data_IF_131062886314
#
_entry.id   IF_131062886314
#
_cell.length_a   1.000
_cell.length_b   1.000
_cell.length_c   1.000
_cell.angle_alpha   90.00
_cell.angle_beta   90.00
_cell.angle_gamma   90.00
#
_symmetry.space_group_name_H-M   'P 1'
#
loop_
_entity.id
_entity.type
_entity.pdbx_description
1 polymer ?
#
# COMPACT_ATOMS: atom_id res chain seq x y z
N UNK A 1 27.95 -50.23 -18.29
CA UNK A 1 28.26 -49.84 -17.09
C UNK A 1 29.47 -50.38 -16.50
N UNK A 2 30.26 -51.14 -16.73
CA UNK A 2 31.18 -51.69 -16.75
C UNK A 2 32.61 -51.27 -17.01
N UNK A 3 32.48 -50.29 -17.84
CA UNK A 3 33.99 -49.93 -18.67
C UNK A 3 34.05 -48.11 -17.67
N UNK A 4 33.82 -48.11 -17.27
CA UNK A 4 33.79 -46.30 -16.36
C UNK A 4 34.91 -46.81 -15.04
N UNK A 5 34.70 -48.20 -14.81
CA UNK A 5 35.16 -48.23 -13.31
C UNK A 5 36.51 -48.55 -13.83
N UNK A 6 36.98 -49.38 -14.55
CA UNK A 6 38.06 -49.40 -14.88
C UNK A 6 38.84 -48.59 -15.08
N UNK A 7 38.40 -47.11 -15.51
CA UNK A 7 39.30 -46.35 -16.01
C UNK A 7 39.75 -45.78 -14.98
N UNK A 8 39.06 -45.79 -14.06
CA UNK A 8 39.44 -44.70 -12.57
C UNK A 8 39.83 -45.40 -11.82
N UNK A 9 40.43 -46.95 -11.70
CA UNK A 9 40.82 -47.37 -10.70
C UNK A 9 43.11 -47.51 -11.42
N UNK A 10 42.76 -46.80 -12.70
CA UNK A 10 44.41 -46.98 -13.24
C UNK A 10 45.15 -45.50 -12.79
N UNK A 11 43.95 -44.75 -12.19
CA UNK A 11 45.03 -43.15 -12.04
C UNK A 11 45.71 -42.90 -11.03
N UNK A 12 44.97 -43.86 -9.78
CA UNK A 12 45.73 -43.59 -8.31
C UNK A 12 46.91 -44.25 -8.26
N UNK A 13 47.87 -44.52 -9.45
CA UNK A 13 49.27 -45.30 -8.91
C UNK A 13 49.79 -45.10 -10.02
N UNK A 14 49.86 -43.33 -10.63
CA UNK A 14 50.34 -43.45 -11.49
C UNK A 14 51.46 -41.92 -11.01
N UNK A 15 52.63 -42.24 -11.40
CA UNK A 15 53.69 -41.37 -11.13
C UNK A 15 53.39 -40.06 -11.50
N UNK A 16 54.22 -38.52 -11.24
CA UNK A 16 53.60 -37.61 -11.17
C UNK A 16 54.60 -37.29 -13.17
N UNK A 17 55.80 -37.97 -13.91
CA UNK A 17 55.72 -38.03 -14.95
C UNK A 17 54.79 -38.74 -16.09
N UNK A 18 54.07 -39.70 -15.66
CA UNK A 18 52.98 -40.27 -16.20
C UNK A 18 51.72 -39.56 -16.08
N UNK A 19 51.05 -38.87 -15.38
CA UNK A 19 50.43 -38.21 -15.19
C UNK A 19 50.05 -36.85 -16.11
N UNK A 20 51.42 -36.33 -16.27
CA UNK A 20 52.01 -34.97 -17.23
C UNK A 20 51.49 -35.82 -18.31
N UNK A 21 52.21 -37.04 -18.82
CA UNK A 21 52.25 -37.42 -20.31
C UNK A 21 50.51 -37.48 -20.95
N UNK A 22 49.78 -38.62 -19.55
CA UNK A 22 48.66 -38.61 -19.69
C UNK A 22 47.86 -37.08 -19.97
N UNK A 23 47.87 -36.23 -18.95
CA UNK A 23 47.53 -34.73 -19.45
C UNK A 23 47.88 -34.16 -21.03
N UNK A 24 48.83 -34.64 -21.27
CA UNK A 24 50.01 -34.20 -22.99
C UNK A 24 48.75 -34.35 -23.95
N UNK A 25 48.44 -36.20 -23.59
CA UNK A 25 47.87 -36.43 -24.71
C UNK A 25 46.52 -35.96 -24.65
N UNK A 26 45.67 -36.25 -23.63
CA UNK A 26 44.30 -35.63 -23.18
C UNK A 26 44.07 -33.97 -24.19
N UNK A 27 45.31 -33.62 -23.75
CA UNK A 27 45.21 -31.74 -24.25
C UNK A 27 45.05 -31.82 -25.84
N UNK A 28 46.01 -33.25 -26.36
CA UNK A 28 46.09 -32.71 -27.42
C UNK A 28 45.36 -33.44 -28.75
N UNK A 29 44.07 -34.25 -27.79
CA UNK A 29 42.75 -34.66 -28.73
C UNK A 29 41.93 -33.48 -28.74
N UNK A 30 42.24 -32.48 -27.71
CA UNK A 30 40.94 -31.17 -28.09
C UNK A 30 41.49 -30.35 -29.40
N UNK A 31 40.60 -31.14 -30.40
CA UNK A 31 40.77 -29.83 -31.45
C UNK A 31 40.86 -28.86 -31.34
N UNK A 32 42.13 -28.28 -32.00
CA UNK A 32 42.11 -26.63 -31.73
C UNK A 32 40.52 -26.27 -32.50
N UNK A 33 39.90 -25.19 -31.70
CA UNK A 33 38.77 -24.51 -32.19
C UNK A 33 39.10 -24.00 -33.85
N UNK A 34 38.30 -24.46 -34.51
CA UNK A 34 38.73 -24.56 -35.99
C UNK A 34 37.97 -23.20 -35.92
N UNK A 35 38.85 -21.93 -36.52
CA UNK A 35 38.97 -20.59 -36.87
C UNK A 35 37.53 -19.85 -37.04
N UNK A 36 36.07 -21.03 -37.85
CA UNK A 36 34.85 -20.81 -38.01
C UNK A 36 33.97 -20.60 -36.76
N UNK A 37 34.75 -21.47 -35.60
CA UNK A 37 34.25 -20.97 -34.55
C UNK A 37 33.93 -20.39 -33.89
N UNK A 38 35.56 -18.90 -33.78
CA UNK A 38 35.76 -17.91 -33.13
C UNK A 38 34.85 -16.81 -34.00
N UNK A 39 34.27 -16.98 -35.33
CA UNK A 39 33.30 -15.63 -36.00
C UNK A 39 32.49 -15.67 -35.39
N UNK A 40 31.66 -16.87 -35.30
CA UNK A 40 29.73 -16.78 -34.93
C UNK A 40 29.61 -16.30 -33.71
N UNK A 41 30.47 -16.32 -32.51
CA UNK A 41 30.41 -15.81 -30.99
C UNK A 41 30.46 -13.83 -31.34
N UNK A 42 31.72 -14.07 -32.14
CA UNK A 42 32.00 -12.11 -32.32
C UNK A 42 30.90 -11.84 -32.68
N UNK A 43 30.28 -12.11 -34.23
CA UNK A 43 29.14 -11.80 -34.90
C UNK A 43 28.05 -11.44 -34.34
N UNK A 44 27.75 -12.60 -32.48
CA UNK A 44 26.89 -12.44 -32.24
C UNK A 44 26.81 -10.98 -31.20
N UNK A 45 27.78 -11.26 -30.82
CA UNK A 45 28.45 -9.81 -29.61
C UNK A 45 28.64 -8.56 -30.52
N UNK A 46 29.09 -8.54 -31.55
CA UNK A 46 29.02 -7.04 -32.22
C UNK A 46 27.32 -7.21 -32.66
N UNK A 47 26.36 -7.93 -32.90
CA UNK A 47 25.16 -7.45 -33.05
C UNK A 47 23.89 -7.08 -31.69
N UNK A 48 24.10 -7.92 -30.66
CA UNK A 48 23.75 -7.87 -29.38
C UNK A 48 24.59 -6.26 -29.14
N UNK A 49 25.80 -6.10 -29.00
CA UNK A 49 26.32 -4.89 -29.13
C UNK A 49 25.64 -3.44 -29.78
N UNK A 50 25.64 -3.63 -30.94
CA UNK A 50 24.28 -2.42 -32.05
C UNK A 50 23.09 -2.71 -31.56
N UNK A 51 22.66 -3.83 -30.95
CA UNK A 51 21.14 -3.32 -30.69
C UNK A 51 20.80 -2.78 -29.62
N UNK A 52 21.92 -3.36 -28.65
CA UNK A 52 21.90 -2.23 -26.95
C UNK A 52 21.71 -1.14 -27.55
N UNK A 53 23.20 -0.70 -28.31
CA UNK A 53 23.47 0.87 -28.94
C UNK A 53 22.09 1.13 -29.39
N UNK A 54 21.31 0.79 -30.02
CA UNK A 54 19.83 1.46 -30.71
C UNK A 54 19.11 1.49 -29.67
N UNK A 55 18.95 0.53 -28.72
CA UNK A 55 17.77 0.75 -27.92
C UNK A 55 18.42 1.39 -26.82
N UNK A 56 19.96 1.93 -26.50
CA UNK A 56 19.77 3.02 -25.94
C UNK A 56 19.27 4.50 -26.33
N UNK A 57 19.74 4.57 -27.93
CA UNK A 57 19.60 5.86 -28.65
C UNK A 57 18.15 5.92 -28.59
N UNK A 58 17.25 5.05 -28.90
CA UNK A 58 15.64 5.03 -28.95
C UNK A 58 15.05 5.48 -27.40
N UNK A 59 15.36 4.82 -26.43
CA UNK A 59 15.36 4.79 -25.12
C UNK A 59 15.81 6.76 -25.14
N UNK A 60 16.44 6.88 -25.25
CA UNK A 60 17.13 8.49 -25.38
C UNK A 60 16.17 9.40 -25.97
N UNK A 61 15.67 8.94 -26.60
CA UNK A 61 14.49 9.88 -28.00
C UNK A 61 13.42 9.36 -27.14
N UNK A 62 12.56 8.35 -26.64
CA UNK A 62 11.73 8.45 -26.44
C UNK A 62 11.28 9.15 -24.33
N UNK A 63 12.58 9.31 -24.06
CA UNK A 63 12.68 9.59 -22.73
C UNK A 63 13.18 11.31 -22.54
N UNK A 64 13.19 12.43 -24.54
CA UNK A 64 13.80 13.60 -24.52
C UNK A 64 15.33 13.38 -24.10
N UNK A 65 16.48 12.29 -23.67
CA UNK A 65 17.63 12.68 -23.59
C UNK A 65 17.23 12.58 -21.99
N UNK A 66 18.63 12.01 -21.74
CA UNK A 66 18.93 12.13 -20.19
C UNK A 66 18.78 14.04 -19.65
N UNK A 67 18.14 14.71 -19.78
CA UNK A 67 17.86 15.68 -19.26
C UNK A 67 18.51 15.48 -18.04
N UNK A 68 19.68 16.04 -17.15
CA UNK A 68 19.37 16.24 -16.17
C UNK A 68 18.76 17.46 -15.51
N UNK A 69 18.14 17.50 -14.94
CA UNK A 69 17.16 18.76 -15.44
C UNK A 69 18.25 19.63 -14.19
N UNK A 70 18.30 21.04 -14.74
CA UNK A 70 19.21 21.60 -13.54
C UNK A 70 18.19 21.27 -12.34
N UNK A 71 19.36 21.76 -11.12
CA UNK A 71 19.16 21.17 -10.10
C UNK A 71 17.23 22.47 -9.96
N UNK A 72 16.80 22.08 -9.58
CA UNK A 72 15.44 22.50 -9.32
C UNK A 72 15.81 23.20 -8.13
N UNK A 73 15.92 24.77 -8.65
CA UNK A 73 15.97 25.22 -7.42
C UNK A 73 14.64 24.82 -6.35
N UNK A 74 14.89 24.45 -5.13
CA UNK A 74 14.17 23.83 -4.36
C UNK A 74 13.45 25.07 -3.77
N UNK A 75 12.10 25.30 -3.61
CA UNK A 75 11.40 25.90 -3.71
C UNK A 75 10.65 25.26 -2.52
N UNK A 76 11.76 26.39 -1.07
CA UNK A 76 11.29 25.42 0.29
C UNK A 76 9.95 26.18 0.51
N UNK A 77 8.97 25.02 0.65
CA UNK A 77 7.56 25.44 0.51
C UNK A 77 7.43 25.48 2.03
N UNK A 78 6.74 27.00 2.35
CA UNK A 78 6.51 27.64 3.54
C UNK A 78 5.78 26.43 4.38
N UNK A 79 5.54 27.02 5.67
CA UNK A 79 5.63 25.98 6.70
C UNK A 79 3.73 25.34 6.54
N UNK A 80 2.83 26.93 5.50
CA UNK A 80 1.72 26.78 5.59
C UNK A 80 1.13 26.02 4.36
N UNK A 81 2.08 25.96 3.37
CA UNK A 81 2.00 25.10 1.66
C UNK A 81 2.58 23.97 2.56
N UNK A 82 3.35 23.12 3.59
CA UNK A 82 3.63 22.13 3.71
C UNK A 82 2.40 21.34 4.40
N UNK A 83 1.98 22.33 5.49
CA UNK A 83 0.70 21.79 5.96
C UNK A 83 -0.73 21.36 5.30
N UNK A 84 -0.75 22.01 4.62
CA UNK A 84 -1.78 21.62 3.27
C UNK A 84 -1.81 20.54 2.62
N UNK A 85 -0.27 20.39 2.10
CA UNK A 85 -0.04 19.16 1.55
C UNK A 85 0.08 18.18 2.15
N UNK A 86 0.22 17.96 3.58
CA UNK A 86 0.29 17.07 4.56
C UNK A 86 -1.80 16.72 4.67
N UNK A 87 -2.55 17.80 4.47
CA UNK A 87 -3.82 17.49 4.77
C UNK A 87 -4.59 17.08 3.94
N UNK A 88 -4.35 17.46 2.16
CA UNK A 88 -4.64 16.95 1.16
C UNK A 88 -4.24 15.70 1.10
N UNK A 89 -2.67 15.02 1.30
CA UNK A 89 -2.45 14.02 1.21
C UNK A 89 -2.95 12.72 2.29
N UNK A 90 -3.53 12.95 3.58
CA UNK A 90 -3.98 12.44 4.61
C UNK A 90 -6.05 12.34 3.94
N UNK A 91 -6.38 13.51 3.39
CA UNK A 91 -7.63 13.31 2.84
C UNK A 91 -7.57 12.45 1.55
N UNK A 92 -6.37 12.52 0.74
CA UNK A 92 -6.67 10.92 -0.40
C UNK A 92 -6.26 9.88 0.08
N UNK A 93 -5.49 9.82 1.33
CA UNK A 93 -5.34 8.39 1.55
C UNK A 93 -6.75 8.06 2.26
N UNK A 94 -7.10 8.70 3.04
CA UNK A 94 -8.72 8.12 3.41
C UNK A 94 -9.59 7.92 2.53
N UNK A 95 -9.76 8.53 1.54
CA UNK A 95 -10.68 7.77 0.53
C UNK A 95 -10.48 7.18 0.11
N UNK A 96 -8.88 6.58 -0.39
CA UNK A 96 -8.89 5.68 -0.52
C UNK A 96 -9.18 4.06 0.63
N UNK A 97 -9.40 4.55 1.58
CA UNK A 97 -9.40 3.40 2.47
C UNK A 97 -10.99 3.52 2.70
N UNK A 98 -11.95 4.80 2.68
CA UNK A 98 -12.81 4.53 2.48
C UNK A 98 -13.73 4.07 1.45
N UNK A 99 -13.31 3.93 0.06
CA UNK A 99 -13.78 3.36 -0.79
C UNK A 99 -13.44 1.18 -1.08
N UNK A 100 -12.84 1.50 -0.17
CA UNK A 100 -12.39 -0.10 0.07
C UNK A 100 -13.19 -0.56 1.90
N UNK A 101 -13.50 0.30 2.34
CA UNK A 101 -13.90 -0.55 3.46
C UNK A 101 -15.60 0.24 3.84
N UNK A 102 -15.61 1.06 3.38
CA UNK A 102 -16.90 2.33 3.79
C UNK A 102 -18.24 2.43 3.07
N UNK A 103 -17.63 2.50 1.89
CA UNK A 103 -18.19 3.32 0.42
C UNK A 103 -19.57 1.61 0.09
N UNK A 104 -19.07 -0.06 0.46
CA UNK A 104 -19.90 -0.38 0.33
C UNK A 104 -21.65 -0.36 0.74
N UNK A 105 -21.88 0.12 2.12
CA UNK A 105 -23.03 0.53 2.55
C UNK A 105 -23.21 2.27 2.82
N UNK A 106 -22.12 3.01 2.83
CA UNK A 106 -22.34 4.14 3.09
C UNK A 106 -22.77 5.27 1.13
N UNK A 107 -22.28 4.20 0.39
CA UNK A 107 -21.99 4.91 -0.86
C UNK A 107 -20.78 5.43 -1.31
N UNK A 108 -20.30 5.77 -2.34
CA UNK A 108 -19.45 6.67 -2.49
C UNK A 108 -20.09 8.00 -2.42
N UNK A 109 -21.21 8.54 -2.63
CA UNK A 109 -21.51 9.64 -2.41
C UNK A 109 -21.50 9.95 -0.75
N UNK A 110 -21.37 9.10 0.23
CA UNK A 110 -21.62 9.40 1.62
C UNK A 110 -23.14 9.69 1.86
N UNK A 111 -24.03 9.42 1.05
CA UNK A 111 -25.49 9.79 1.63
C UNK A 111 -26.38 8.12 1.89
N UNK A 112 -25.50 7.38 2.27
CA UNK A 112 -25.94 5.90 2.75
C UNK A 112 -26.96 5.12 1.47
N UNK A 113 -27.84 4.32 2.50
CA UNK A 113 -28.67 3.45 1.45
C UNK A 113 -29.85 3.17 2.03
N UNK A 114 -31.28 3.85 1.86
CA UNK A 114 -32.07 4.10 2.61
C UNK A 114 -32.44 4.29 3.73
N UNK A 115 -33.09 3.26 4.60
CA UNK A 115 -33.51 3.24 6.07
C UNK A 115 -32.46 2.44 6.98
N UNK A 116 -31.46 1.45 5.96
CA UNK A 116 -30.86 0.90 6.94
C UNK A 116 -29.22 1.35 6.75
N UNK A 117 -28.49 2.29 6.17
CA UNK A 117 -27.54 2.74 6.08
C UNK A 117 -27.83 4.38 6.41
N UNK A 118 -27.03 4.39 7.81
CA UNK A 118 -27.53 6.38 7.49
C UNK A 118 -26.52 6.97 6.50
N UNK A 119 -26.70 8.68 6.08
CA UNK A 119 -26.22 9.09 5.28
C UNK A 119 -24.46 9.38 6.42
N UNK A 120 -23.28 10.06 5.90
CA UNK A 120 -22.62 10.60 6.70
C UNK A 120 -22.26 12.26 6.29
N UNK A 121 -22.84 11.76 4.96
CA UNK A 121 -23.02 13.72 4.43
C UNK A 121 -23.92 14.37 4.90
N UNK A 122 -23.36 15.15 6.05
CA UNK A 122 -24.20 16.72 6.48
C UNK A 122 -23.95 15.94 8.02
N UNK A 123 -23.88 14.63 8.51
CA UNK A 123 -24.74 14.37 9.44
C UNK A 123 -23.81 14.42 10.67
N UNK A 124 -24.28 15.39 11.48
CA UNK A 124 -24.21 15.42 13.12
C UNK A 124 -22.91 14.31 14.11
N UNK A 125 -23.45 13.04 13.99
CA UNK A 125 -22.57 12.17 14.24
C UNK A 125 -20.93 12.19 13.65
N UNK A 126 -20.83 12.76 12.38
CA UNK A 126 -19.68 12.98 12.36
C UNK A 126 -18.76 14.25 12.18
N UNK A 127 -19.75 15.33 12.36
CA UNK A 127 -19.46 16.65 13.06
C UNK A 127 -19.10 16.98 14.25
N UNK A 128 -19.66 15.74 15.56
CA UNK A 128 -19.46 15.89 16.84
C UNK A 128 -18.25 15.42 16.87
N UNK A 129 -17.41 15.54 17.89
CA UNK A 129 -16.64 14.76 18.69
C UNK A 129 -15.68 13.95 17.95
N UNK A 130 -14.50 13.85 17.43
CA UNK A 130 -13.83 12.80 16.75
C UNK A 130 -13.93 11.53 17.49
N UNK A 131 -13.27 11.47 18.49
CA UNK A 131 -13.82 9.97 19.40
C UNK A 131 -14.70 9.65 19.06
N UNK A 132 -16.11 9.55 18.58
CA UNK A 132 -17.14 9.27 18.82
C UNK A 132 -17.59 8.63 17.18
N UNK A 133 -16.97 9.09 16.23
CA UNK A 133 -16.95 8.14 14.93
C UNK A 133 -15.69 7.61 14.91
N UNK A 134 -14.87 7.28 15.45
CA UNK A 134 -13.27 6.73 15.84
C UNK A 134 -13.88 5.24 16.49
N UNK A 135 -14.72 5.67 17.75
CA UNK A 135 -15.61 4.50 18.54
C UNK A 135 -16.43 3.51 17.88
N UNK A 136 -17.30 4.75 16.77
CA UNK A 136 -17.56 3.12 16.06
C UNK A 136 -17.30 2.30 14.89
N UNK A 137 -16.25 3.38 14.21
CA UNK A 137 -14.88 2.45 13.57
C UNK A 137 -14.47 1.29 14.16
N UNK A 138 -13.77 1.46 15.67
CA UNK A 138 -13.16 0.44 16.10
C UNK A 138 -14.21 -0.61 16.75
N UNK A 139 -15.00 -0.52 17.05
CA UNK A 139 -15.68 -1.45 17.95
C UNK A 139 -17.41 -1.64 17.16
N UNK A 140 -17.72 -0.70 16.34
CA UNK A 140 -19.08 -0.74 15.43
C UNK A 140 -20.33 -0.35 16.94
N UNK A 141 -21.63 -0.33 15.98
CA UNK A 141 -22.63 0.13 16.71
C UNK A 141 -24.06 -0.23 16.41
N UNK A 142 -24.44 -0.36 17.89
CA UNK A 142 -25.71 -1.35 17.32
C UNK A 142 -26.85 -0.45 18.25
N UNK A 143 -28.31 -0.98 18.06
CA UNK A 143 -29.41 -0.15 18.29
C UNK A 143 -29.58 1.03 17.23
N UNK A 144 -30.95 1.85 17.89
CA UNK A 144 -31.16 2.63 17.26
C UNK A 144 -30.91 4.04 17.50
N UNK A 145 -30.54 4.93 16.49
CA UNK A 145 -29.98 5.82 16.04
C UNK A 145 -30.54 7.04 15.59
N UNK A 146 -30.36 8.25 15.51
CA UNK A 146 -31.18 9.45 14.92
C UNK A 146 -29.89 10.39 13.64
N UNK A 147 -30.43 10.26 12.64
CA UNK A 147 -29.19 11.16 12.17
C UNK A 147 -29.96 12.42 11.05
N UNK A 148 -30.30 13.73 11.05
CA UNK A 148 -30.52 14.13 10.19
C UNK A 148 -32.21 14.35 10.73
N UNK A 149 -32.22 13.91 12.05
CA UNK A 149 -33.70 14.00 12.50
C UNK A 149 -34.38 12.69 11.62
N UNK A 150 -33.82 11.72 11.15
CA UNK A 150 -34.44 10.10 10.81
C UNK A 150 -34.13 9.09 11.59
N UNK A 151 -34.68 8.58 12.08
CA UNK A 151 -34.33 7.07 13.25
C UNK A 151 -33.78 5.86 11.74
N UNK A 152 -32.70 5.05 12.15
CA UNK A 152 -32.04 4.16 12.18
C UNK A 152 -31.86 3.27 12.72
N UNK A 153 -31.83 1.68 12.40
CA UNK A 153 -32.07 0.87 13.27
C UNK A 153 -32.08 -0.11 12.28
N UNK A 154 -30.89 -0.21 11.94
CA UNK A 154 -30.39 -1.71 10.98
C UNK A 154 -30.28 -2.65 11.85
N UNK A 155 -30.54 -4.14 11.14
CA UNK A 155 -30.83 -5.09 12.29
C UNK A 155 -29.24 -5.76 11.82
N UNK A 156 -28.93 -5.97 13.12
CA UNK A 156 -27.07 -6.04 13.27
C UNK A 156 -26.23 -5.04 13.89
N UNK A 157 -27.06 -3.52 12.85
CA UNK A 157 -26.05 -2.34 13.49
C UNK A 157 -24.91 -2.26 12.31
N UNK A 158 -23.76 -1.76 12.60
CA UNK A 158 -22.76 -1.17 12.16
C UNK A 158 -21.71 -2.60 12.85
N UNK A 159 -20.87 -3.03 11.59
CA UNK A 159 -20.08 -3.99 12.20
C UNK A 159 -18.28 -3.17 12.57
N UNK A 160 -17.93 -3.41 13.21
CA UNK A 160 -16.45 -3.22 13.48
C UNK A 160 -15.81 -3.10 12.19
N UNK A 161 -14.73 -2.17 11.92
CA UNK A 161 -14.16 -2.40 10.96
C UNK A 161 -12.37 -2.79 10.93
N UNK A 162 -12.66 -4.16 10.98
CA UNK A 162 -11.22 -5.14 11.78
C UNK A 162 -10.05 -4.83 10.50
N UNK A 163 -10.33 -4.13 9.42
CA UNK A 163 -9.37 -4.52 8.33
C UNK A 163 -8.58 -2.86 8.58
N UNK A 164 -8.80 -1.80 9.39
CA UNK A 164 -8.06 -0.90 9.62
C UNK A 164 -7.47 -0.86 10.98
N UNK A 165 -6.04 -1.38 11.07
CA UNK A 165 -5.42 -2.04 11.91
C UNK A 165 -4.23 -1.14 12.44
N UNK A 166 -4.40 0.07 11.61
CA UNK A 166 -3.20 1.32 12.25
C UNK A 166 -4.09 2.72 12.74
N UNK A 167 -3.38 3.30 13.82
CA UNK A 167 -4.22 4.77 13.76
C UNK A 167 -4.21 5.69 13.07
N UNK A 168 -3.10 5.49 12.20
CA UNK A 168 -2.76 6.00 10.81
C UNK A 168 -4.07 6.10 9.91
N UNK A 169 -4.72 4.69 9.61
CA UNK A 169 -5.47 4.83 8.60
C UNK A 169 -6.54 4.74 8.95
N UNK A 170 -7.13 4.55 9.96
CA UNK A 170 -8.49 5.05 11.13
C UNK A 170 -8.52 6.48 10.69
N UNK A 171 -7.13 7.10 11.53
CA UNK A 171 -7.09 8.55 11.19
C UNK A 171 -7.42 9.43 9.95
N UNK A 172 -7.09 9.08 8.89
CA UNK A 172 -6.74 9.35 7.74
C UNK A 172 -8.52 9.26 7.03
N UNK A 173 -8.84 7.72 7.39
CA UNK A 173 -10.21 7.93 6.54
C UNK A 173 -11.56 8.51 7.51
N UNK A 174 -11.14 8.39 8.85
CA UNK A 174 -12.26 9.63 9.91
C UNK A 174 -12.10 11.51 9.21
N UNK A 175 -10.90 11.41 8.76
CA UNK A 175 -10.72 12.96 8.54
C UNK A 175 -11.40 13.45 7.24
N UNK A 176 -11.38 12.35 5.87
CA UNK A 176 -11.78 12.20 4.92
C UNK A 176 -13.36 12.38 5.28
N UNK A 177 -13.83 11.20 5.86
CA UNK A 177 -15.60 11.22 6.18
C UNK A 177 -15.86 12.64 6.45
N UNK A 178 -14.86 13.04 7.46
CA UNK A 178 -15.24 14.56 8.31
C UNK A 178 -15.78 15.63 7.83
N UNK A 179 -14.59 16.30 6.29
CA UNK A 179 -14.26 16.57 5.15
C UNK A 179 -15.12 16.56 3.78
N UNK A 180 -15.37 15.44 3.98
CA UNK A 180 -15.90 14.89 2.41
C UNK A 180 -17.59 15.44 2.19
N UNK A 181 -18.24 15.18 1.27
CA UNK A 181 -19.00 16.23 1.00
C UNK A 181 -20.02 17.13 1.31
N UNK A 182 -19.27 18.09 1.76
CA UNK A 182 -19.43 19.52 2.21
C UNK A 182 -20.09 19.73 3.79
N UNK A 183 -19.36 17.92 4.68
CA UNK A 183 -19.00 18.61 5.58
C UNK A 183 -17.70 19.36 6.21
N UNK A 184 -17.59 20.00 7.09
CA UNK A 184 -16.93 20.97 7.59
C UNK A 184 -16.30 20.68 9.10
N UNK A 185 -15.34 19.69 9.19
CA UNK A 185 -15.00 19.46 10.74
C UNK A 185 -13.16 19.06 10.62
N UNK A 186 -12.78 19.24 11.46
CA UNK A 186 -11.43 19.32 12.10
C UNK A 186 -10.88 17.82 11.82
N UNK A 187 -9.83 17.91 11.19
CA UNK A 187 -9.03 16.78 11.03
C UNK A 187 -8.86 15.80 12.33
N UNK A 188 -8.98 14.90 11.95
CA UNK A 188 -8.06 13.75 13.65
C UNK A 188 -7.16 12.95 13.35
N UNK A 189 -6.49 13.51 14.38
CA UNK A 189 -4.84 12.87 14.10
C UNK A 189 -4.77 11.28 14.86
N UNK A 190 -3.39 10.73 14.96
CA UNK A 190 -3.24 9.33 15.14
C UNK A 190 -3.23 9.09 16.88
N UNK A 191 -3.25 10.36 17.42
CA UNK A 191 -3.36 10.31 19.13
C UNK A 191 -4.42 10.10 19.12
N UNK A 192 -5.60 11.18 18.67
CA UNK A 192 -7.10 11.03 19.19
C UNK A 192 -7.30 9.37 19.00
N UNK A 193 -6.42 8.99 18.02
CA UNK A 193 -7.62 7.31 17.50
C UNK A 193 -6.56 6.37 18.55
N UNK A 194 -5.16 6.53 19.02
CA UNK A 194 -4.75 6.16 19.95
C UNK A 194 -5.65 6.14 21.39
N UNK A 195 -5.96 7.34 21.54
CA UNK A 195 -7.00 7.78 23.13
C UNK A 195 -7.99 6.86 23.17
N UNK A 196 -8.59 7.24 21.57
CA UNK A 196 -9.97 6.32 21.78
C UNK A 196 -10.35 4.82 21.53
N UNK A 197 -8.98 4.04 21.10
CA UNK A 197 -8.69 2.77 20.80
C UNK A 197 -8.39 2.43 22.89
N UNK A 198 -7.54 3.32 23.64
CA UNK A 198 -7.59 2.74 24.79
C UNK A 198 -8.87 2.83 25.98
N UNK A 199 -9.53 4.24 25.73
CA UNK A 199 -10.77 4.35 26.21
C UNK A 199 -11.66 2.92 25.69
N UNK A 200 -11.74 2.24 24.39
CA UNK A 200 -12.54 1.37 24.15
C UNK A 200 -12.22 0.09 24.28
N UNK A 201 -10.80 -0.12 24.79
CA UNK A 201 -10.46 -1.64 25.05
C UNK A 201 -11.00 -2.72 26.31
N UNK A 202 -11.92 -1.97 27.17
CA UNK A 202 -13.01 -3.12 27.84
C UNK A 202 -14.21 -2.95 27.05
N UNK A 203 -14.10 -2.45 25.98
CA UNK A 203 -15.73 -2.85 25.21
C UNK A 203 -15.66 -3.78 24.73
N UNK A 204 -16.37 -5.13 24.65
CA UNK A 204 -16.08 -6.27 24.23
C UNK A 204 -17.10 -6.93 23.03
N UNK A 205 -18.32 -5.87 22.97
CA UNK A 205 -19.56 -5.79 21.95
C UNK A 205 -19.40 -4.04 21.67
N UNK A 206 -20.07 -4.17 20.23
CA UNK A 206 -20.60 -2.77 19.52
C UNK A 206 -21.07 -2.00 20.73
N UNK A 207 -21.11 -0.69 20.51
CA UNK A 207 -21.67 0.76 21.31
C UNK A 207 -22.84 0.69 20.88
N UNK A 208 -23.53 0.95 22.11
CA UNK A 208 -25.38 1.04 22.31
C UNK A 208 -25.32 2.78 21.66
N UNK A 209 -26.24 2.70 20.02
CA UNK A 209 -26.77 3.87 19.87
C UNK A 209 -27.00 4.94 20.25
N UNK A 210 -28.46 4.48 21.22
CA UNK A 210 -28.91 5.49 22.64
C UNK A 210 -27.76 6.04 23.19
N UNK A 211 -26.37 5.10 23.65
CA UNK A 211 -26.04 5.65 24.88
C UNK A 211 -25.03 6.51 24.03
N UNK A 212 -24.27 6.39 22.66
CA UNK A 212 -23.50 7.52 22.73
C UNK A 212 -23.87 8.67 21.87
N UNK A 213 -25.15 8.50 21.37
CA UNK A 213 -26.15 9.94 20.78
C UNK A 213 -26.59 10.71 22.36
N UNK A 214 -26.51 10.05 22.97
CA UNK A 214 -27.15 10.92 24.46
C UNK A 214 -25.82 11.30 25.64
N UNK A 215 -24.54 10.75 25.09
CA UNK A 215 -23.25 11.05 25.59
C UNK A 215 -22.57 12.32 24.77
N UNK A 216 -22.39 12.05 23.40
CA UNK A 216 -21.72 13.16 22.68
C UNK A 216 -22.20 13.72 22.02
N UNK A 217 -24.27 14.13 21.66
CA UNK A 217 -24.84 15.26 21.02
C UNK A 217 -25.88 15.67 21.56
N UNK A 218 -26.15 15.30 22.88
CA UNK A 218 -27.20 16.25 23.73
C UNK A 218 -26.48 17.55 24.45
N UNK A 219 -24.82 17.27 24.57
CA UNK A 219 -24.27 18.77 25.03
C UNK A 219 -24.35 19.43 23.75
N UNK A 220 -24.24 19.27 22.46
CA UNK A 220 -24.22 20.05 21.40
C UNK A 220 -25.42 21.26 21.01
N UNK A 221 -26.99 21.11 21.69
CA UNK A 221 -27.70 21.97 21.63
C UNK A 221 -27.83 22.84 22.83
N UNK A 222 -26.79 22.78 23.47
CA UNK A 222 -26.86 23.99 24.58
C UNK A 222 -26.10 25.05 24.57
N UNK A 223 -25.35 25.15 23.57
CA UNK A 223 -24.19 26.50 23.03
C UNK A 223 -24.96 27.18 21.88
#
# INVERSE_FOLDING_TARGET
>A
MNDQKNKDSNLSGMNDEEMVEVHAKLNKEKHPPTEGFLIAPLIFVFVFGCLIFFCSIQLAHSTNGFQVDPPQEVVELSDEEKEILRIERKIDSGKKLYAVNCASCHQPSGLGLGDQYPPLAGSEWVSANPELIVKVILKGLKGEIQVKGKTYAPAGGMAAVTNLKSDRDIANVTTYVRQAWGNDATEVTEQEVANARADSAEQKIQWIGEALQSEYLSVASTE
#
